data_IF_710377001336
#
_entry.id   IF_710377001336
#
_cell.length_a   1.000
_cell.length_b   1.000
_cell.length_c   1.000
_cell.angle_alpha   90.00
_cell.angle_beta   90.00
_cell.angle_gamma   90.00
#
_symmetry.space_group_name_H-M   'P 1'
#
loop_
_entity.id
_entity.type
_entity.pdbx_description
1 polymer ?
#
# COMPACT_ATOMS: atom_id res chain seq x y z
N UNK A 1 28.49 -27.60 8.86
CA UNK A 1 29.33 -28.21 9.51
C UNK A 1 29.51 -27.51 11.10
N UNK A 2 29.81 -25.84 10.94
CA UNK A 2 29.77 -25.54 12.25
C UNK A 2 28.48 -25.48 13.19
N UNK A 3 27.75 -24.75 12.34
CA UNK A 3 26.04 -24.75 12.80
C UNK A 3 25.39 -25.88 13.69
N UNK A 4 26.09 -27.15 13.03
CA UNK A 4 25.77 -27.99 13.60
C UNK A 4 26.70 -28.81 15.08
N UNK A 5 27.68 -28.66 14.77
CA UNK A 5 28.46 -28.79 15.90
C UNK A 5 28.22 -27.95 17.01
N UNK A 6 27.78 -26.54 16.50
CA UNK A 6 27.41 -26.09 17.83
C UNK A 6 26.15 -26.17 18.12
N UNK A 7 25.48 -26.51 17.79
CA UNK A 7 23.88 -26.55 18.34
C UNK A 7 23.89 -28.37 18.67
N UNK A 8 24.89 -29.12 18.26
CA UNK A 8 24.65 -30.72 18.50
C UNK A 8 23.37 -31.27 18.03
N UNK A 9 23.31 -30.77 17.01
CA UNK A 9 22.48 -31.41 15.74
C UNK A 9 22.99 -32.10 14.91
N UNK A 10 22.38 -32.57 13.82
CA UNK A 10 22.66 -33.24 12.54
C UNK A 10 22.95 -32.46 11.57
N UNK A 11 23.84 -32.46 10.56
CA UNK A 11 23.99 -31.79 9.46
C UNK A 11 22.70 -31.90 8.57
N UNK A 12 21.55 -32.72 8.02
CA UNK A 12 20.64 -32.21 7.90
C UNK A 12 19.39 -31.34 8.47
N UNK A 13 19.44 -31.67 10.08
CA UNK A 13 18.37 -30.80 10.61
C UNK A 13 18.59 -29.43 10.56
N UNK A 14 20.22 -28.98 10.24
CA UNK A 14 20.77 -27.98 9.71
C UNK A 14 19.84 -27.18 8.82
N UNK A 15 20.53 -27.77 7.63
CA UNK A 15 20.33 -27.62 6.26
C UNK A 15 18.63 -27.57 6.20
N UNK A 16 17.66 -27.96 7.17
CA UNK A 16 15.93 -27.89 6.88
C UNK A 16 15.67 -26.84 7.53
N UNK A 17 16.39 -26.80 8.95
CA UNK A 17 16.19 -25.49 9.54
C UNK A 17 16.48 -24.35 8.88
N UNK A 18 18.25 -24.18 8.00
CA UNK A 18 18.04 -23.10 7.21
C UNK A 18 17.15 -22.72 5.84
N UNK A 19 16.56 -24.16 5.15
CA UNK A 19 15.70 -23.99 4.26
C UNK A 19 14.35 -23.27 5.30
N UNK A 20 14.08 -23.55 5.89
CA UNK A 20 12.43 -22.56 6.83
C UNK A 20 12.93 -21.20 6.89
N UNK A 21 14.34 -20.71 7.49
CA UNK A 21 14.94 -19.67 8.11
C UNK A 21 14.88 -18.65 6.36
N UNK A 22 15.25 -19.18 5.27
CA UNK A 22 15.30 -18.73 4.08
C UNK A 22 13.79 -19.04 3.28
N UNK A 23 12.91 -19.55 3.22
CA UNK A 23 11.51 -19.34 3.02
C UNK A 23 10.70 -18.73 3.41
N UNK A 24 11.13 -17.95 4.85
CA UNK A 24 10.45 -16.72 5.57
C UNK A 24 11.49 -15.67 5.81
N UNK A 25 11.97 -15.18 4.54
CA UNK A 25 13.09 -14.54 3.99
C UNK A 25 14.24 -13.36 5.03
N UNK A 26 14.29 -14.75 5.93
CA UNK A 26 15.10 -14.71 7.74
C UNK A 26 16.53 -14.28 7.21
N UNK A 27 16.91 -15.24 6.13
CA UNK A 27 18.25 -15.09 5.64
C UNK A 27 18.32 -15.45 4.14
N UNK A 28 19.09 -15.24 3.62
CA UNK A 28 19.58 -15.30 2.26
C UNK A 28 21.07 -16.07 2.21
N UNK A 29 21.31 -17.13 1.36
CA UNK A 29 22.33 -18.13 0.95
C UNK A 29 22.68 -17.45 0.02
N UNK A 30 24.44 -17.29 -0.51
CA UNK A 30 25.34 -16.51 -1.15
C UNK A 30 26.15 -17.69 -1.60
N UNK A 31 26.15 -18.76 -3.03
CA UNK A 31 26.99 -19.17 -3.50
C UNK A 31 28.38 -19.03 -3.79
N UNK A 32 29.88 -19.71 -3.81
CA UNK A 32 31.26 -19.23 -3.91
C UNK A 32 31.90 -18.83 -3.09
N UNK A 33 33.20 -18.24 -3.09
CA UNK A 33 34.44 -18.41 -2.23
C UNK A 33 34.18 -17.19 -1.04
N UNK A 34 33.18 -16.01 -1.71
CA UNK A 34 32.49 -14.91 -0.46
C UNK A 34 31.21 -15.52 -0.60
N UNK A 35 31.02 -16.72 -0.45
CA UNK A 35 29.19 -17.45 -0.23
C UNK A 35 29.24 -17.28 1.38
N UNK A 36 28.08 -17.58 1.73
CA UNK A 36 27.44 -17.86 2.95
C UNK A 36 25.91 -17.56 3.54
N UNK A 37 25.78 -18.07 4.75
CA UNK A 37 24.58 -17.49 5.18
C UNK A 37 24.06 -16.50 6.22
N UNK A 38 23.54 -15.49 5.13
CA UNK A 38 23.72 -13.75 6.15
C UNK A 38 22.15 -13.65 6.78
N UNK A 39 22.06 -13.28 7.77
CA UNK A 39 20.72 -12.69 8.33
C UNK A 39 20.13 -11.61 7.48
N UNK A 40 18.70 -11.46 6.77
CA UNK A 40 18.20 -10.70 6.54
C UNK A 40 17.62 -9.89 7.22
N UNK A 41 17.39 -8.81 7.08
CA UNK A 41 16.03 -7.66 7.63
C UNK A 41 15.36 -7.38 6.33
N UNK A 42 14.40 -7.77 6.49
CA UNK A 42 13.26 -7.48 5.16
C UNK A 42 12.87 -5.97 5.23
N UNK A 43 12.84 -5.39 4.09
CA UNK A 43 12.42 -4.18 3.76
C UNK A 43 10.65 -4.08 4.09
N UNK A 44 10.00 -2.77 4.41
CA UNK A 44 8.53 -3.07 5.01
C UNK A 44 7.72 -3.32 3.46
N UNK A 45 8.45 -3.31 2.22
CA UNK A 45 8.16 -3.57 1.13
C UNK A 45 7.90 -4.81 0.80
N UNK A 46 8.90 -5.55 1.12
CA UNK A 46 8.79 -6.92 1.04
C UNK A 46 8.20 -7.79 1.57
N UNK A 47 7.89 -7.09 3.38
CA UNK A 47 6.64 -7.81 4.38
C UNK A 47 5.69 -7.23 4.00
N UNK A 48 4.97 -6.10 3.35
CA UNK A 48 3.70 -5.38 2.61
C UNK A 48 3.37 -6.66 1.03
N UNK A 49 4.15 -6.84 0.46
CA UNK A 49 3.70 -8.13 -0.58
C UNK A 49 3.09 -9.59 -0.08
N UNK A 50 3.88 -9.79 1.10
CA UNK A 50 3.27 -11.29 1.58
C UNK A 50 2.11 -10.78 2.03
N UNK A 51 1.88 -9.65 2.86
CA UNK A 51 0.51 -9.49 3.87
C UNK A 51 -0.63 -8.80 2.32
N UNK A 52 -0.65 -8.18 1.38
CA UNK A 52 -1.19 -7.79 -0.09
C UNK A 52 -1.74 -9.10 -0.32
N UNK A 53 -1.70 -10.20 -0.37
CA UNK A 53 -1.69 -11.37 -1.39
C UNK A 53 -2.56 -12.36 0.13
N UNK A 54 -2.31 -12.20 1.00
CA UNK A 54 -3.37 -13.09 2.09
C UNK A 54 -4.74 -11.86 2.26
N UNK A 55 -4.30 -10.23 2.11
CA UNK A 55 -5.50 -9.00 2.41
C UNK A 55 -6.30 -9.41 0.74
N UNK A 56 -5.68 -9.85 -0.07
CA UNK A 56 -6.28 -9.97 -1.18
C UNK A 56 -7.29 -11.53 -1.51
N UNK A 57 -6.70 -11.92 -0.75
CA UNK A 57 -7.27 -13.65 -0.89
C UNK A 57 -8.42 -13.26 0.73
N UNK A 58 -8.34 -12.97 1.55
CA UNK A 58 -9.47 -12.45 2.41
C UNK A 58 -10.92 -11.69 1.91
N UNK A 59 -10.61 -10.46 1.04
CA UNK A 59 -11.41 -9.94 0.13
C UNK A 59 -12.16 -10.95 -0.62
N UNK A 60 -11.16 -11.65 -1.68
CA UNK A 60 -12.13 -12.44 -2.52
C UNK A 60 -12.48 -13.93 -1.88
N UNK A 61 -12.50 -14.31 -0.65
CA UNK A 61 -13.51 -15.02 0.16
C UNK A 61 -14.27 -14.21 0.42
N UNK A 62 -14.75 -13.02 0.94
CA UNK A 62 -15.61 -11.96 1.49
C UNK A 62 -15.63 -11.95 2.96
N UNK A 63 -14.05 -12.57 3.42
CA UNK A 63 -14.17 -12.49 5.03
C UNK A 63 -14.26 -10.73 5.34
N UNK A 64 -13.00 -9.98 4.47
CA UNK A 64 -12.49 -8.66 4.40
C UNK A 64 -13.92 -7.97 3.50
N UNK A 65 -14.56 -7.07 4.09
CA UNK A 65 -15.23 -5.92 3.22
C UNK A 65 -14.71 -4.83 2.68
N UNK A 66 -14.98 -4.14 1.77
CA UNK A 66 -14.12 -3.07 0.56
C UNK A 66 -14.51 -1.92 1.55
N UNK A 67 -16.03 -1.82 2.30
CA UNK A 67 -16.11 -1.08 3.38
C UNK A 67 -14.86 -1.13 4.16
N UNK A 68 -15.21 -1.81 5.32
CA UNK A 68 -14.50 -2.29 6.43
C UNK A 68 -12.85 -1.76 5.97
N UNK A 69 -12.40 -2.03 4.87
CA UNK A 69 -10.68 -1.50 4.57
C UNK A 69 -10.61 -0.14 4.16
N UNK A 70 -11.50 0.38 3.82
CA UNK A 70 -11.89 1.73 3.49
C UNK A 70 -11.73 2.42 4.80
N UNK A 71 -13.00 1.72 5.67
CA UNK A 71 -12.83 2.36 6.96
C UNK A 71 -11.71 2.75 7.77
N UNK A 72 -10.65 1.34 8.04
CA UNK A 72 -9.50 1.24 8.18
C UNK A 72 -8.42 1.95 7.48
N UNK A 73 -8.48 2.22 6.49
CA UNK A 73 -7.44 3.55 5.54
C UNK A 73 -7.75 4.82 6.02
N UNK A 74 -8.99 5.26 6.25
CA UNK A 74 -9.79 6.45 6.16
C UNK A 74 -8.50 6.77 7.76
N UNK A 75 -9.04 5.85 9.25
CA UNK A 75 -8.55 6.09 10.50
C UNK A 75 -6.80 6.37 10.50
N UNK A 76 -6.52 5.33 9.75
CA UNK A 76 -4.47 5.32 9.72
C UNK A 76 -4.22 6.12 8.52
N UNK A 77 -4.85 6.37 7.80
CA UNK A 77 -4.00 8.05 7.09
C UNK A 77 -4.25 9.25 7.74
N UNK A 78 -5.81 9.70 8.84
CA UNK A 78 -5.54 10.66 9.38
C UNK A 78 -4.67 10.06 10.90
N UNK A 79 -4.07 8.85 11.38
CA UNK A 79 -3.01 9.30 12.06
C UNK A 79 -1.70 9.62 11.55
N UNK A 80 -1.33 9.06 9.89
CA UNK A 80 -0.25 9.50 9.41
C UNK A 80 -0.04 10.78 8.59
N UNK A 81 -1.42 11.40 7.94
CA UNK A 81 -1.23 12.61 8.31
C UNK A 81 -0.63 14.12 9.15
N UNK A 82 -1.24 13.88 10.53
CA UNK A 82 -0.70 14.01 11.36
C UNK A 82 0.65 14.51 11.86
N UNK A 83 1.19 12.96 11.93
CA UNK A 83 2.41 12.75 11.75
C UNK A 83 3.48 13.58 10.97
N UNK A 84 3.06 13.14 9.58
CA UNK A 84 3.94 14.01 8.44
C UNK A 84 3.97 15.43 8.81
N UNK A 85 2.66 16.38 8.82
CA UNK A 85 2.85 17.78 9.50
C UNK A 85 3.48 18.04 10.10
N UNK A 86 4.30 17.30 10.99
CA UNK A 86 5.06 17.40 12.14
C UNK A 86 6.45 17.29 12.11
N UNK A 87 6.65 15.84 11.07
CA UNK A 87 8.11 15.05 10.87
C UNK A 87 8.49 15.21 9.04
N UNK A 88 7.63 15.73 8.24
CA UNK A 88 8.19 15.79 7.11
C UNK A 88 9.42 16.29 6.88
N UNK A 89 10.47 15.77 5.87
CA UNK A 89 11.40 16.65 5.10
C UNK A 89 10.60 17.39 3.83
N UNK A 90 11.96 17.84 3.13
CA UNK A 90 12.04 18.30 1.74
C UNK A 90 11.63 17.09 1.13
N UNK A 91 12.24 16.14 0.98
CA UNK A 91 12.23 14.67 0.54
C UNK A 91 11.10 14.34 0.39
N UNK A 92 10.63 14.03 1.15
CA UNK A 92 9.08 13.64 1.06
C UNK A 92 7.73 14.50 0.31
N UNK A 93 8.48 15.79 0.62
CA UNK A 93 7.32 16.64 -0.17
C UNK A 93 7.60 16.95 -1.35
N UNK A 94 8.65 16.55 -1.67
CA UNK A 94 9.34 16.63 -3.34
C UNK A 94 8.69 15.20 -3.90
N UNK A 95 8.68 14.11 -3.85
CA UNK A 95 8.16 12.91 -4.21
C UNK A 95 6.88 12.99 -4.14
N UNK A 96 6.26 13.48 -3.12
CA UNK A 96 4.56 13.83 -3.46
C UNK A 96 4.11 14.99 -4.70
N UNK A 97 5.16 15.64 -4.98
CA UNK A 97 4.83 16.71 -5.59
C UNK A 97 5.49 16.56 -6.95
N UNK A 98 6.01 15.56 -7.33
CA UNK A 98 6.73 14.37 -8.09
C UNK A 98 5.29 14.30 -8.53
N UNK A 99 5.01 13.10 -7.98
CA UNK A 99 3.55 12.12 -8.24
C UNK A 99 2.50 13.47 -8.93
N UNK A 100 2.38 13.96 -8.07
CA UNK A 100 1.03 15.53 -8.91
C UNK A 100 1.44 16.01 -9.77
N UNK A 101 2.77 16.34 -10.32
CA UNK A 101 3.25 16.88 -11.63
C UNK A 101 3.14 15.30 -12.62
N UNK A 102 2.94 14.45 -12.59
CA UNK A 102 3.02 13.27 -13.19
C UNK A 102 1.56 12.75 -13.80
N UNK A 103 0.62 12.86 -12.36
CA UNK A 103 -0.57 13.04 -12.36
C UNK A 103 -1.56 13.80 -13.29
N UNK A 104 -1.06 15.04 -13.71
CA UNK A 104 -1.15 16.16 -14.06
C UNK A 104 -1.23 16.36 -15.87
N UNK A 105 -0.28 15.47 -16.35
CA UNK A 105 -0.30 14.66 -17.74
C UNK A 105 -1.43 13.79 -18.44
N UNK A 106 -2.12 14.53 -19.09
CA UNK A 106 -3.31 13.39 -19.87
C UNK A 106 -3.26 12.53 -20.74
N UNK A 107 -1.82 12.60 -20.84
CA UNK A 107 -1.31 11.48 -21.87
C UNK A 107 -1.56 10.12 -20.83
N UNK A 108 -0.84 10.16 -19.59
CA UNK A 108 -0.88 9.02 -18.24
C UNK A 108 -2.15 8.26 -18.65
N UNK A 109 -1.52 6.83 -18.93
CA UNK A 109 -2.36 5.83 -19.26
C UNK A 109 -3.05 5.20 -17.63
N UNK A 110 -4.51 4.90 -17.52
CA UNK A 110 -5.03 4.85 -15.90
C UNK A 110 -4.32 3.80 -14.95
N UNK A 111 -3.80 2.77 -14.99
CA UNK A 111 -2.69 1.86 -14.76
C UNK A 111 -1.64 2.86 -13.58
N UNK A 112 -1.32 4.09 -15.19
CA UNK A 112 0.00 4.44 -14.21
C UNK A 112 -0.31 5.50 -13.28
N UNK A 113 -1.54 6.14 -13.92
CA UNK A 113 -1.96 7.14 -12.65
C UNK A 113 -2.30 6.62 -11.44
N UNK A 114 -3.30 5.43 -11.43
CA UNK A 114 -3.26 4.31 -10.11
C UNK A 114 -1.96 4.33 -9.05
N UNK A 115 -0.75 3.72 -9.78
CA UNK A 115 0.16 3.37 -9.51
C UNK A 115 0.96 4.95 -8.84
N UNK A 116 0.74 5.85 -9.74
CA UNK A 116 0.84 7.11 -8.71
C UNK A 116 0.33 7.33 -7.67
N UNK A 117 -1.07 7.29 -7.63
CA UNK A 117 -1.81 7.78 -6.54
C UNK A 117 -1.16 6.93 -5.57
N UNK A 118 -1.20 5.54 -5.45
CA UNK A 118 -0.06 5.00 -4.27
C UNK A 118 1.12 5.25 -4.03
N UNK A 119 1.69 5.38 -5.08
CA UNK A 119 3.25 6.30 -4.53
C UNK A 119 3.18 7.81 -3.71
N UNK A 120 1.96 8.35 -3.90
CA UNK A 120 1.80 10.04 -3.53
C UNK A 120 1.25 9.39 -1.88
N UNK A 121 0.56 8.14 -1.81
CA UNK A 121 0.10 8.00 -0.50
C UNK A 121 0.98 7.17 0.47
N UNK A 122 2.23 6.33 -0.05
CA UNK A 122 3.24 6.36 0.44
C UNK A 122 4.52 7.05 0.90
N UNK A 123 4.41 8.47 0.03
CA UNK A 123 5.41 9.17 0.47
C UNK A 123 5.12 10.08 1.61
N UNK A 124 3.54 10.49 1.91
CA UNK A 124 2.82 10.87 3.00
C UNK A 124 3.05 9.97 4.15
N UNK A 125 2.97 8.42 3.83
CA UNK A 125 3.06 7.53 4.97
C UNK A 125 4.61 7.44 5.63
N UNK A 126 5.64 7.89 4.41
CA UNK A 126 7.25 8.00 4.85
C UNK A 126 7.33 9.43 5.75
N UNK A 127 6.99 10.42 5.55
CA UNK A 127 6.67 11.26 6.23
C UNK A 127 6.53 11.18 7.61
N UNK A 128 5.64 10.21 7.75
CA UNK A 128 5.07 9.94 9.38
C UNK A 128 6.99 9.09 10.45
N UNK A 129 7.94 9.01 9.70
CA UNK A 129 8.79 8.24 10.24
C UNK A 129 9.02 7.34 10.72
N UNK A 130 7.58 6.63 10.71
CA UNK A 130 7.37 5.45 11.72
C UNK A 130 7.37 3.83 11.06
N UNK A 131 8.50 3.09 10.97
CA UNK A 131 8.27 2.21 10.44
C UNK A 131 7.37 0.99 10.28
N UNK A 132 6.10 0.85 11.42
CA UNK A 132 5.42 0.10 11.77
C UNK A 132 3.93 0.92 10.87
N UNK A 133 4.25 2.31 11.09
CA UNK A 133 2.92 2.80 10.15
C UNK A 133 3.10 2.32 8.71
N UNK A 134 4.26 2.23 8.04
CA UNK A 134 4.73 2.24 6.50
C UNK A 134 4.12 0.68 6.43
N UNK A 135 4.37 -0.20 7.26
CA UNK A 135 4.16 -1.27 7.06
C UNK A 135 2.83 -1.72 6.63
N UNK A 136 1.91 -1.16 7.85
CA UNK A 136 0.83 -1.54 8.00
C UNK A 136 -0.20 -0.61 6.27
N UNK A 137 0.16 0.80 6.62
CA UNK A 137 -0.33 1.47 5.33
C UNK A 137 -0.45 1.16 4.39
N UNK A 138 0.93 1.03 3.77
CA UNK A 138 1.41 -0.22 2.58
C UNK A 138 -0.12 -1.13 2.05
N UNK A 139 -0.01 -2.20 3.01
CA UNK A 139 -1.09 -3.34 2.93
C UNK A 139 -2.23 -2.42 2.72
N UNK A 140 -2.65 -1.87 3.74
CA UNK A 140 -3.91 -1.10 3.34
C UNK A 140 -4.29 -0.16 1.71
N UNK A 141 -3.66 0.61 1.64
CA UNK A 141 -3.09 1.37 0.47
C UNK A 141 -3.42 0.11 -0.88
N UNK A 142 -2.41 -0.77 -0.82
CA UNK A 142 -2.26 -1.55 -2.55
C UNK A 142 -3.52 -2.66 -2.23
N UNK A 143 -4.18 -3.01 -0.90
CA UNK A 143 -5.40 -3.92 -0.52
C UNK A 143 -6.23 -2.79 -1.70
N UNK A 144 -6.68 -2.01 -1.74
CA UNK A 144 -7.73 -1.24 -2.36
C UNK A 144 -7.10 -0.73 -4.17
N UNK A 145 -6.02 -0.44 -3.89
CA UNK A 145 -5.81 -0.68 -5.67
C UNK A 145 -6.55 -1.08 -6.90
N UNK A 146 -6.69 -2.50 -6.92
CA UNK A 146 -7.96 -3.09 -7.73
C UNK A 146 -8.99 -2.19 -7.64
N UNK A 147 -9.59 -1.86 -7.14
CA UNK A 147 -10.96 -1.25 -6.54
C UNK A 147 -10.83 0.29 -7.18
N UNK A 148 -9.50 0.84 -7.08
CA UNK A 148 -9.13 2.42 -7.18
C UNK A 148 -9.12 2.09 -9.02
N UNK A 149 -8.37 1.27 -9.50
CA UNK A 149 -8.10 0.99 -11.12
C UNK A 149 -9.46 1.29 -11.88
N UNK A 150 -10.43 0.07 -11.05
CA UNK A 150 -11.71 -0.41 -11.61
C UNK A 150 -12.56 1.69 -11.09
N UNK A 151 -12.42 2.06 -10.47
CA UNK A 151 -13.11 3.68 -10.40
C UNK A 151 -12.95 4.66 -11.07
N UNK A 152 -11.49 4.35 -11.70
CA UNK A 152 -10.44 5.43 -12.23
C UNK A 152 -10.85 5.15 -13.66
N UNK A 153 -11.09 3.97 -14.25
CA UNK A 153 -11.14 3.60 -15.68
C UNK A 153 -12.27 3.61 -16.03
N UNK A 154 -13.44 3.90 -15.19
CA UNK A 154 -14.58 3.91 -15.41
C UNK A 154 -15.34 4.76 -15.07
N UNK A 155 -14.76 6.00 -13.68
CA UNK A 155 -15.93 7.13 -13.97
C UNK A 155 -14.70 8.68 -14.07
N UNK A 156 -13.49 8.09 -14.22
CA UNK A 156 -12.73 9.52 -15.10
C UNK A 156 -12.42 10.33 -14.02
N UNK A 157 -12.06 10.15 -12.88
CA UNK A 157 -12.50 11.22 -11.87
C UNK A 157 -11.06 11.64 -11.39
N UNK A 158 -10.11 11.81 -12.31
CA UNK A 158 -8.78 12.07 -12.10
C UNK A 158 -8.43 13.58 -11.42
N UNK A 159 -9.44 14.18 -12.14
CA UNK A 159 -8.92 15.64 -11.73
C UNK A 159 -9.39 16.13 -10.48
N UNK A 160 -10.16 15.14 -9.75
CA UNK A 160 -10.70 15.54 -8.11
C UNK A 160 -9.69 15.20 -7.42
N UNK A 161 -9.16 13.78 -7.98
CA UNK A 161 -8.11 13.23 -6.78
C UNK A 161 -6.59 14.31 -7.06
N UNK A 162 -6.43 14.74 -8.11
CA UNK A 162 -5.07 15.61 -8.16
C UNK A 162 -5.88 16.51 -7.28
N UNK A 163 -6.69 17.07 -6.96
CA UNK A 163 -6.99 18.65 -6.53
C UNK A 163 -7.03 18.15 -5.01
N UNK A 164 -7.47 16.73 -4.78
CA UNK A 164 -7.36 16.53 -3.30
C UNK A 164 -5.75 16.17 -3.23
N UNK A 165 -5.02 15.87 -3.98
CA UNK A 165 -3.74 15.54 -3.62
C UNK A 165 -2.82 16.87 -2.93
N UNK A 166 -3.44 18.10 -3.98
CA UNK A 166 -2.40 18.99 -3.88
C UNK A 166 -2.87 19.78 -2.70
N UNK A 167 -3.96 19.70 -2.27
CA UNK A 167 -4.83 20.25 -0.94
C UNK A 167 -4.15 19.57 0.11
N UNK A 168 -3.60 18.20 0.33
CA UNK A 168 -2.70 17.61 0.92
C UNK A 168 -1.80 17.98 1.24
N UNK A 169 -0.78 18.21 0.29
CA UNK A 169 0.36 18.66 0.03
C UNK A 169 0.89 20.11 0.80
N UNK A 170 -0.39 20.40 -0.07
CA UNK A 170 -0.20 22.46 0.31
C UNK A 170 -0.48 22.50 2.19
N UNK A 171 -1.21 21.45 2.72
CA UNK A 171 -1.39 21.78 3.80
C UNK A 171 -0.04 21.04 5.05
N UNK A 172 0.37 19.88 4.46
CA UNK A 172 1.45 19.30 4.82
C UNK A 172 2.63 20.26 4.79
N UNK A 173 3.17 20.87 3.85
CA UNK A 173 4.52 21.65 3.67
C UNK A 173 4.08 23.42 4.32
N UNK A 174 2.92 23.63 4.77
CA UNK A 174 2.76 24.81 5.26
C UNK A 174 2.76 24.51 6.87
N UNK A 175 2.59 22.84 7.22
CA UNK A 175 2.22 22.72 8.62
C UNK A 175 0.83 23.09 8.88
N UNK A 176 -0.17 23.00 8.30
CA UNK A 176 -1.62 23.08 9.07
C UNK A 176 -2.08 21.77 8.90
N UNK A 177 -2.10 21.66 10.52
CA UNK A 177 -2.73 20.71 11.21
C UNK A 177 -4.46 20.32 10.64
N UNK A 178 -4.62 21.30 10.94
CA UNK A 178 -6.31 20.96 10.43
C UNK A 178 -6.30 21.21 9.26
N UNK A 179 -5.78 22.29 8.30
CA UNK A 179 -6.13 21.16 6.53
C UNK A 179 -5.90 20.72 6.34
N UNK A 180 -5.04 19.44 7.11
CA UNK A 180 -4.14 18.80 6.70
C UNK A 180 -5.25 17.05 7.05
N UNK A 181 -5.71 17.73 8.08
CA UNK A 181 -6.83 16.82 8.59
C UNK A 181 -8.24 16.62 7.42
N UNK A 182 -8.36 18.07 7.48
CA UNK A 182 -9.72 18.32 6.51
C UNK A 182 -9.47 17.96 5.08
N UNK A 183 -8.26 17.91 4.64
CA UNK A 183 -8.19 17.77 2.68
C UNK A 183 -8.10 15.92 2.95
N UNK A 184 -7.85 14.84 4.11
CA UNK A 184 -7.43 13.59 4.01
C UNK A 184 -8.87 13.19 4.60
N UNK A 185 -9.96 14.16 5.19
CA UNK A 185 -11.52 13.63 5.41
C UNK A 185 -12.26 13.49 4.44
N UNK A 186 -11.96 14.83 3.26
CA UNK A 186 -12.54 15.02 2.25
C UNK A 186 -12.46 13.76 1.12
N UNK A 187 -10.84 13.61 1.01
CA UNK A 187 -10.89 12.36 0.26
C UNK A 187 -10.85 10.77 0.33
N UNK A 188 -10.62 10.61 1.96
CA UNK A 188 -11.26 9.39 2.10
C UNK A 188 -12.79 9.18 2.20
N UNK A 189 -13.73 10.38 2.25
CA UNK A 189 -14.81 10.40 2.32
C UNK A 189 -15.76 10.37 0.38
N UNK A 190 -14.99 10.96 -0.28
CA UNK A 190 -15.10 10.70 -1.40
C UNK A 190 -14.54 9.55 -2.06
N UNK A 191 -13.46 8.62 -1.92
CA UNK A 191 -13.18 7.20 -1.74
C UNK A 191 -14.30 6.70 -1.39
N UNK A 192 -14.47 6.41 -0.48
CA UNK A 192 -16.32 5.78 0.10
C UNK A 192 -17.10 6.06 -0.37
N UNK A 193 -17.57 6.67 -0.84
CA UNK A 193 -18.77 7.12 -1.59
C UNK A 193 -18.69 6.64 -3.25
N UNK A 194 -17.55 6.79 -3.93
CA UNK A 194 -17.45 6.29 -5.29
C UNK A 194 -16.92 4.84 -5.23
N UNK A 195 -16.40 4.00 -3.92
CA UNK A 195 -16.23 2.46 -4.17
C UNK A 195 -18.13 1.99 -3.68
N UNK A 196 -18.70 2.48 -3.13
CA UNK A 196 -20.14 2.45 -2.80
C UNK A 196 -20.95 2.18 -3.99
N UNK A 197 -20.54 3.14 -4.82
CA UNK A 197 -20.78 3.20 -6.57
C UNK A 197 -20.40 2.26 -7.25
N UNK A 198 -19.50 2.20 -7.14
CA UNK A 198 -18.81 0.68 -7.81
C UNK A 198 -19.18 -0.74 -7.24
N UNK A 199 -18.88 -0.71 -6.07
CA UNK A 199 -20.21 -2.02 -5.65
C UNK A 199 -21.50 -2.43 -5.80
N UNK A 200 -22.18 -1.47 -6.02
CA UNK A 200 -23.52 -1.47 -6.91
C UNK A 200 -23.02 -1.38 -8.68
N UNK A 201 -22.90 -1.00 -9.22
CA UNK A 201 -22.55 -0.76 -10.51
C UNK A 201 -22.42 -2.66 -10.82
N UNK A 202 -21.17 -3.10 -9.99
CA UNK A 202 -20.59 -4.68 -10.30
C UNK A 202 -22.11 -5.64 -9.72
N UNK A 203 -22.62 -5.40 -8.23
CA UNK A 203 -24.10 -6.15 -8.15
C UNK A 203 -24.96 -6.09 -9.10
N UNK A 204 -25.01 -5.12 -10.56
CA UNK A 204 -25.98 -4.92 -11.75
C UNK A 204 -25.68 -5.70 -13.02
N UNK A 205 -24.52 -6.10 -12.82
CA UNK A 205 -24.08 -6.85 -13.88
C UNK A 205 -24.03 -8.27 -13.70
N UNK A 206 -23.80 -8.92 -12.15
CA UNK A 206 -23.74 -10.36 -12.14
C UNK A 206 -25.46 -10.47 -12.07
N UNK A 207 -26.57 -9.53 -11.74
CA UNK A 207 -28.11 -9.58 -12.14
C UNK A 207 -28.45 -9.75 -13.16
N UNK A 208 -27.90 -9.43 -14.08
CA UNK A 208 -28.57 -9.63 -15.84
C UNK A 208 -28.43 -10.79 -15.98
N UNK A 209 -29.65 -11.66 -16.17
CA UNK A 209 -30.37 -12.71 -16.61
C UNK A 209 -29.17 -13.20 -18.22
N UNK A 210 -28.23 -13.98 -18.37
CA UNK A 210 -27.40 -14.19 -19.65
C UNK A 210 -26.09 -14.70 -19.08
N UNK A 211 -25.50 -14.20 -18.68
CA UNK A 211 -23.73 -14.32 -18.38
C UNK A 211 -23.71 -15.71 -17.57
N UNK A 212 -23.51 -16.51 -18.39
CA UNK A 212 -22.76 -17.77 -17.64
C UNK A 212 -21.62 -17.52 -17.98
N UNK A 213 -21.21 -18.34 -16.56
CA UNK A 213 -19.16 -17.51 -16.09
C UNK A 213 -19.27 -19.34 -16.20
N UNK A 214 -18.40 -19.18 -17.51
CA UNK A 214 -17.71 -21.00 -17.81
C UNK A 214 -16.33 -20.41 -17.08
#
# INVERSE_FOLDING_TARGET
EELARQFSVSRPTIREALKRLAAKRLIRSRRGPAGGTFVTVPSAEEMSNDLKTSVALMVSLGVFDLPKIAEARHQLELICVRLAVERRTDDELDRMAIEIKLQKDESLVDEEFCASDVRFHRALVDATHNPVLQYQMFTVIEALQPVENMVISRFRERQTIICQHEKILEAIKFQDMSGAEDSVNEQMIYLRKTFAKAQKWRHSLDTRPGTIVT
#
